data_IF_466594645239
#
_entry.id   IF_466594645239
#
_cell.length_a   1.000
_cell.length_b   1.000
_cell.length_c   1.000
_cell.angle_alpha   90.00
_cell.angle_beta   90.00
_cell.angle_gamma   90.00
#
_symmetry.space_group_name_H-M   'P 1'
#
loop_
_entity.id
_entity.type
_entity.pdbx_description
1 polymer ?
#
# COMPACT_ATOMS: atom_id res chain seq x y z
N UNK A 1 -16.50 4.58 -44.92
CA UNK A 1 -16.11 5.46 -43.48
C UNK A 1 -17.22 5.16 -42.56
N UNK A 2 -17.31 4.00 -42.01
CA UNK A 2 -18.56 4.06 -40.78
C UNK A 2 -17.94 4.61 -39.80
N UNK A 3 -18.62 5.71 -39.03
CA UNK A 3 -18.55 6.19 -37.80
C UNK A 3 -19.06 4.84 -37.04
N UNK A 4 -18.50 4.53 -36.13
CA UNK A 4 -19.26 3.34 -34.89
C UNK A 4 -20.01 4.50 -34.51
N UNK A 5 -21.21 3.46 -34.21
CA UNK A 5 -22.35 4.30 -33.22
C UNK A 5 -22.14 4.32 -32.04
N UNK A 6 -22.93 5.23 -31.48
CA UNK A 6 -22.40 5.68 -29.59
C UNK A 6 -22.54 3.93 -28.62
N UNK A 7 -22.97 2.97 -29.22
CA UNK A 7 -22.76 1.79 -28.50
C UNK A 7 -21.70 1.19 -28.37
N UNK A 8 -20.24 1.67 -29.52
CA UNK A 8 -18.96 0.86 -30.10
C UNK A 8 -18.17 2.14 -28.55
N UNK A 9 -19.12 3.54 -28.66
CA UNK A 9 -18.10 4.55 -27.26
C UNK A 9 -18.35 3.72 -25.97
N UNK A 10 -19.98 3.60 -25.80
CA UNK A 10 -20.05 3.19 -24.26
C UNK A 10 -19.54 1.45 -23.96
N UNK A 11 -19.96 0.60 -24.98
CA UNK A 11 -18.52 -0.69 -25.08
C UNK A 11 -17.17 -0.40 -25.02
N UNK A 12 -16.36 0.49 -25.40
CA UNK A 12 -15.29 0.69 -25.39
C UNK A 12 -15.04 1.81 -24.09
N UNK A 13 -15.76 2.47 -23.32
CA UNK A 13 -15.76 2.88 -22.30
C UNK A 13 -15.98 1.98 -20.77
N UNK A 14 -17.03 0.98 -21.06
CA UNK A 14 -17.12 0.03 -19.95
C UNK A 14 -15.76 -1.27 -20.13
N UNK A 15 -14.77 -1.28 -21.45
CA UNK A 15 -14.06 -2.31 -21.34
C UNK A 15 -12.47 -1.84 -21.54
N UNK A 16 -12.14 -0.76 -20.57
CA UNK A 16 -10.93 0.08 -20.95
C UNK A 16 -10.58 0.42 -19.34
N UNK A 17 -10.71 -0.13 -18.16
CA UNK A 17 -9.56 0.17 -17.23
C UNK A 17 -8.48 -0.09 -17.97
N UNK A 18 -7.42 0.42 -17.67
CA UNK A 18 -6.12 -0.03 -17.92
C UNK A 18 -5.56 -0.96 -17.35
N UNK A 19 -4.94 -1.76 -17.26
CA UNK A 19 -4.28 -2.48 -16.55
C UNK A 19 -3.02 -1.95 -15.75
N UNK A 20 -2.97 -2.52 -14.57
CA UNK A 20 -1.98 -1.83 -13.84
C UNK A 20 -0.67 -1.27 -14.24
N UNK A 21 -0.11 -2.28 -15.02
CA UNK A 21 1.21 -2.11 -15.76
C UNK A 21 1.45 -1.06 -16.66
N UNK A 22 0.25 -0.48 -17.62
CA UNK A 22 0.17 0.59 -18.23
C UNK A 22 -0.05 1.80 -17.73
N UNK A 23 -0.15 1.83 -16.63
CA UNK A 23 -0.95 3.28 -15.51
C UNK A 23 0.31 3.56 -15.29
N UNK A 24 -0.44 5.44 -15.36
CA UNK A 24 0.77 6.59 -15.20
C UNK A 24 0.48 6.93 -13.74
N UNK A 25 1.56 8.06 -13.08
CA UNK A 25 1.10 8.46 -11.61
C UNK A 25 -0.04 9.01 -11.49
N UNK A 26 -0.82 9.89 -12.57
CA UNK A 26 -1.36 10.59 -12.43
C UNK A 26 -2.90 9.84 -12.97
N UNK A 27 -2.95 8.25 -13.01
CA UNK A 27 -3.98 7.44 -13.23
C UNK A 27 -4.35 7.25 -12.01
N UNK A 28 -3.46 6.93 -11.11
CA UNK A 28 -3.55 6.48 -9.85
C UNK A 28 -4.03 7.57 -8.81
N UNK A 29 -4.03 8.55 -9.03
CA UNK A 29 -4.36 9.90 -8.35
C UNK A 29 -6.30 9.53 -8.62
N UNK A 30 -6.63 9.27 -9.29
CA UNK A 30 -8.23 9.59 -9.80
C UNK A 30 -9.04 7.88 -9.17
N UNK A 31 -7.78 7.15 -9.13
CA UNK A 31 -8.52 5.43 -9.37
C UNK A 31 -9.85 5.57 -8.14
N UNK A 32 -10.59 5.02 -8.07
CA UNK A 32 -11.68 4.39 -6.90
C UNK A 32 -10.69 3.08 -6.43
N UNK A 33 -11.86 2.51 -5.44
CA UNK A 33 -10.63 1.13 -4.77
C UNK A 33 -11.26 -0.09 -5.77
N UNK A 34 -12.95 0.13 -6.93
CA UNK A 34 -12.72 -0.80 -8.19
C UNK A 34 -12.29 -0.42 -9.02
N UNK A 35 -11.48 0.44 -9.44
CA UNK A 35 -10.92 0.67 -10.69
C UNK A 35 -9.17 -0.22 -10.49
N UNK A 36 -8.86 0.07 -9.16
CA UNK A 36 -7.61 -0.43 -8.92
C UNK A 36 -7.36 -1.81 -8.98
N UNK A 37 -8.71 -2.31 -8.55
CA UNK A 37 -8.87 -3.77 -8.54
C UNK A 37 -9.23 -4.75 -9.39
N UNK A 38 -9.88 -3.89 -11.06
CA UNK A 38 -9.96 -4.06 -12.45
C UNK A 38 -8.90 -3.81 -13.01
N UNK A 39 -7.91 -2.92 -12.28
CA UNK A 39 -6.22 -2.50 -13.29
C UNK A 39 -5.56 -4.12 -12.74
N UNK A 40 -5.63 -4.54 -11.56
CA UNK A 40 -4.79 -5.40 -11.26
C UNK A 40 -5.51 -7.16 -11.89
N UNK A 41 -6.57 -6.92 -11.90
CA UNK A 41 -7.01 -8.27 -13.06
C UNK A 41 -7.16 -8.29 -14.17
N UNK A 42 -6.88 -7.18 -14.66
CA UNK A 42 -6.51 -7.18 -16.42
C UNK A 42 -5.77 -7.70 -16.39
N UNK A 43 -3.97 -7.33 -15.42
CA UNK A 43 -2.97 -7.73 -15.67
C UNK A 43 -2.71 -9.35 -15.47
N UNK A 44 -3.41 -9.96 -15.52
CA UNK A 44 -3.42 -11.87 -15.57
C UNK A 44 -2.72 -12.25 -14.46
N UNK A 45 -2.36 -11.57 -13.48
CA UNK A 45 -1.22 -12.05 -12.68
C UNK A 45 0.15 -11.71 -12.95
N UNK A 46 0.08 -10.48 -13.31
CA UNK A 46 1.83 -10.07 -13.90
C UNK A 46 1.84 -8.97 -13.29
N UNK A 47 1.22 -8.81 -12.15
CA UNK A 47 1.08 -7.21 -11.03
C UNK A 47 2.30 -7.80 -10.14
N UNK A 48 3.03 -6.56 -9.93
CA UNK A 48 4.54 -7.16 -9.37
C UNK A 48 4.50 -5.90 -7.97
N UNK A 49 3.73 -6.53 -6.66
CA UNK A 49 3.87 -6.14 -5.99
C UNK A 49 4.92 -5.97 -4.65
N UNK A 50 6.23 -4.73 -4.16
CA UNK A 50 6.85 -4.81 -3.57
C UNK A 50 6.94 -4.60 -2.19
N UNK A 51 7.14 -5.52 -1.35
CA UNK A 51 7.48 -5.25 0.50
C UNK A 51 8.90 -4.63 0.53
N UNK A 52 8.48 -3.83 1.79
CA UNK A 52 10.10 -2.41 1.96
C UNK A 52 9.41 -2.41 3.15
N UNK A 53 10.13 -2.07 3.97
CA UNK A 53 10.50 -1.23 5.59
C UNK A 53 10.65 0.01 5.31
N UNK A 54 10.03 0.61 5.69
CA UNK A 54 10.04 2.65 5.45
C UNK A 54 10.98 2.83 6.41
N UNK A 55 11.40 2.32 8.01
CA UNK A 55 12.06 2.84 8.87
C UNK A 55 13.54 1.88 8.97
N UNK A 56 13.57 1.13 7.84
CA UNK A 56 14.92 0.61 7.67
C UNK A 56 16.28 1.68 6.62
N UNK A 57 17.22 1.51 6.54
CA UNK A 57 18.43 2.14 6.72
C UNK A 57 18.02 2.38 4.49
N UNK A 58 18.14 3.26 3.71
CA UNK A 58 17.84 2.86 2.30
C UNK A 58 18.85 2.99 1.99
N UNK A 59 19.13 1.60 0.92
CA UNK A 59 20.23 0.99 0.15
C UNK A 59 20.90 2.05 -0.67
N UNK A 60 20.02 3.46 -1.22
CA UNK A 60 20.73 4.59 -1.84
C UNK A 60 20.91 5.69 -0.95
N UNK A 61 20.59 5.84 0.20
CA UNK A 61 20.96 6.60 0.71
C UNK A 61 20.04 8.06 0.59
N UNK A 62 20.06 8.53 -0.03
CA UNK A 62 19.01 9.94 -0.06
C UNK A 62 18.07 9.33 -0.77
N UNK A 63 17.38 8.32 -1.40
CA UNK A 63 15.96 7.88 -1.50
C UNK A 63 15.42 6.62 -1.15
N UNK A 64 13.92 7.06 -0.73
CA UNK A 64 13.32 5.71 -0.21
C UNK A 64 13.74 4.76 -0.58
N UNK A 65 13.29 3.35 0.12
CA UNK A 65 13.74 2.08 -0.43
C UNK A 65 12.41 1.67 -1.36
N UNK A 66 10.97 2.62 -1.48
CA UNK A 66 9.83 2.27 -1.45
C UNK A 66 10.15 2.93 -3.07
N UNK A 67 10.85 4.08 -3.21
CA UNK A 67 11.03 4.80 -4.62
C UNK A 67 12.01 3.76 -5.59
N UNK A 68 13.32 3.30 -4.39
CA UNK A 68 14.12 2.31 -5.34
C UNK A 68 13.22 1.38 -5.92
N UNK A 69 11.95 0.62 -5.47
CA UNK A 69 11.28 -0.64 -5.71
C UNK A 69 10.17 -0.25 -6.40
N UNK A 70 10.03 1.11 -6.60
CA UNK A 70 9.12 1.49 -8.01
C UNK A 70 9.98 1.98 -9.20
N UNK A 71 11.49 2.10 -8.66
CA UNK A 71 11.86 2.70 -10.07
C UNK A 71 12.55 1.31 -10.59
N UNK A 72 12.66 -0.18 -9.67
CA UNK A 72 12.98 -0.98 -10.33
C UNK A 72 11.81 -2.00 -10.93
N UNK A 73 10.82 -1.21 -11.25
CA UNK A 73 9.62 -1.61 -11.81
C UNK A 73 8.56 -2.86 -10.85
N UNK A 74 8.18 -1.69 -9.35
CA UNK A 74 7.27 -2.72 -8.84
C UNK A 74 6.30 -2.22 -9.16
N UNK A 75 4.84 -2.46 -9.44
CA UNK A 75 3.52 -1.82 -9.78
C UNK A 75 3.22 -1.00 -8.44
N UNK A 76 2.93 -1.99 -7.56
CA UNK A 76 2.19 -1.77 -6.08
C UNK A 76 3.43 -1.80 -5.07
N UNK A 77 3.69 -0.53 -3.90
CA UNK A 77 4.25 -0.67 -2.94
C UNK A 77 3.66 -1.03 -1.41
N UNK A 78 4.13 -2.23 -0.61
CA UNK A 78 3.67 -2.33 0.65
C UNK A 78 5.06 -1.95 1.87
N UNK A 79 3.93 -1.05 2.60
CA UNK A 79 4.84 -0.96 3.87
C UNK A 79 5.07 -1.96 5.20
N UNK A 80 6.27 -2.66 4.97
CA UNK A 80 5.72 -3.50 6.45
C UNK A 80 6.22 -2.83 7.93
N UNK A 81 5.99 -3.35 8.75
CA UNK A 81 5.93 -2.92 9.86
C UNK A 81 5.90 -1.69 9.93
N UNK A 82 5.09 -0.60 9.49
CA UNK A 82 4.64 -0.08 9.04
C UNK A 82 3.69 0.73 10.55
N UNK A 83 3.79 1.65 11.28
CA UNK A 83 3.39 1.86 12.35
C UNK A 83 2.36 3.27 12.25
N UNK A 84 0.96 3.29 12.32
CA UNK A 84 0.17 4.20 12.27
C UNK A 84 0.24 5.07 13.58
N UNK A 85 0.74 5.24 14.25
CA UNK A 85 0.75 5.65 15.34
C UNK A 85 2.01 6.70 15.31
N UNK A 86 3.07 5.96 14.84
CA UNK A 86 4.51 6.70 14.55
C UNK A 86 5.05 6.19 13.24
N UNK A 87 4.62 7.14 12.29
CA UNK A 87 4.75 6.20 10.44
C UNK A 87 6.39 6.81 10.37
N UNK A 88 7.26 6.16 10.26
CA UNK A 88 8.69 6.46 9.81
C UNK A 88 8.69 5.60 8.48
N UNK A 89 9.70 6.63 7.85
CA UNK A 89 10.05 6.18 6.35
C UNK A 89 11.37 7.10 6.35
N UNK A 90 12.53 6.24 6.68
CA UNK A 90 13.53 7.08 5.92
C UNK A 90 14.08 7.12 4.39
N UNK A 91 14.89 8.46 4.77
CA UNK A 91 15.38 9.12 3.67
C UNK A 91 14.18 10.14 2.62
N UNK A 92 12.70 9.55 3.57
CA UNK A 92 11.98 10.92 3.35
C UNK A 92 11.90 11.96 3.45
N UNK A 93 11.61 13.26 2.29
CA UNK A 93 11.50 14.77 2.52
C UNK A 93 10.86 15.00 3.90
N UNK A 94 11.07 15.92 4.19
CA UNK A 94 10.17 16.01 5.84
C UNK A 94 8.80 16.92 5.80
N UNK A 95 8.24 16.12 6.38
CA UNK A 95 6.67 16.51 5.97
C UNK A 95 5.79 16.18 7.27
N UNK A 96 4.77 16.53 7.89
CA UNK A 96 4.08 16.13 8.50
C UNK A 96 3.94 14.13 8.86
N UNK A 97 3.70 13.57 10.15
CA UNK A 97 3.81 12.32 10.13
C UNK A 97 2.79 11.98 9.27
N UNK A 98 1.56 12.34 9.10
CA UNK A 98 -0.09 12.19 8.62
C UNK A 98 0.34 12.36 7.26
N UNK A 99 1.35 13.23 6.39
CA UNK A 99 1.36 13.46 5.08
C UNK A 99 2.22 12.45 4.58
N UNK A 100 3.04 11.64 5.26
CA UNK A 100 4.59 10.72 4.44
C UNK A 100 3.49 9.79 3.67
N UNK A 101 3.02 9.25 3.63
CA UNK A 101 2.18 8.12 2.76
C UNK A 101 2.19 9.10 1.22
N UNK A 102 1.14 10.06 1.80
CA UNK A 102 0.86 11.18 0.44
C UNK A 102 2.27 11.55 0.17
N UNK A 103 3.03 11.96 0.61
CA UNK A 103 4.59 12.22 0.31
C UNK A 103 5.04 11.08 -0.65
N UNK A 104 4.94 10.31 0.01
CA UNK A 104 6.05 8.57 -1.27
C UNK A 104 5.04 8.66 -2.16
N UNK A 105 3.60 8.42 -1.93
CA UNK A 105 3.01 8.78 -3.42
C UNK A 105 3.28 9.41 -4.43
N UNK A 106 3.34 10.56 -3.84
CA UNK A 106 3.82 11.98 -5.02
C UNK A 106 4.79 11.44 -5.20
N UNK A 107 6.09 10.92 -4.68
CA UNK A 107 7.74 10.52 -5.35
C UNK A 107 7.49 9.32 -6.24
N UNK A 108 6.52 8.15 -5.45
CA UNK A 108 7.13 7.54 -6.18
C UNK A 108 6.03 6.99 -7.74
N UNK A 109 4.85 7.24 -7.35
CA UNK A 109 3.77 7.49 -8.68
C UNK A 109 2.89 5.86 -8.52
N UNK A 110 3.15 5.44 -6.96
CA UNK A 110 2.22 3.89 -7.01
C UNK A 110 1.01 3.97 -5.83
N UNK A 111 0.00 2.76 -5.74
CA UNK A 111 0.06 2.67 -4.99
C UNK A 111 0.29 2.10 -3.70
N UNK A 112 -0.03 2.40 -2.31
CA UNK A 112 0.67 2.57 -1.05
C UNK A 112 -0.25 1.11 -0.25
N UNK A 113 0.14 0.63 0.16
CA UNK A 113 -0.30 -0.32 0.83
C UNK A 113 0.58 -1.08 2.67
N UNK A 114 0.25 -1.18 3.99
CA UNK A 114 0.70 -1.67 4.77
C UNK A 114 0.13 -2.97 5.25
N UNK A 115 0.82 -3.08 6.25
CA UNK A 115 0.58 -4.38 6.85
C UNK A 115 0.24 -3.85 8.47
N UNK A 116 -1.34 -4.46 8.54
CA UNK A 116 -1.83 -4.42 9.99
C UNK A 116 -1.71 -6.03 10.62
N UNK A 117 -1.30 -6.15 11.96
CA UNK A 117 -1.08 -7.60 12.30
C UNK A 117 -2.43 -7.62 13.31
N UNK A 118 -3.45 -8.63 13.11
CA UNK A 118 -4.55 -9.18 14.08
C UNK A 118 -4.41 -9.50 14.84
N UNK A 119 -3.79 -9.48 16.26
CA UNK A 119 -3.34 -10.03 17.08
C UNK A 119 -4.27 -9.60 18.51
N UNK A 120 -4.30 -10.40 19.49
CA UNK A 120 -5.65 -10.20 20.10
C UNK A 120 -4.77 -10.12 21.42
N UNK A 121 -3.65 -10.31 21.84
CA UNK A 121 -2.87 -10.47 23.18
C UNK A 121 -1.56 -10.20 23.03
N UNK A 122 -1.31 -9.42 23.42
CA UNK A 122 0.14 -8.52 23.97
C UNK A 122 1.12 -9.44 24.46
N UNK A 123 1.83 -10.12 23.42
CA UNK A 123 3.22 -10.89 23.84
C UNK A 123 4.10 -10.12 24.10
N UNK A 124 4.40 -10.06 25.43
CA UNK A 124 5.93 -9.46 26.20
C UNK A 124 7.03 -9.77 24.89
N UNK A 125 6.89 -9.22 24.19
CA UNK A 125 8.18 -9.73 23.34
C UNK A 125 9.47 -8.25 23.69
N UNK A 126 10.53 -8.59 24.58
CA UNK A 126 11.15 -7.79 24.54
C UNK A 126 12.06 -7.00 23.45
N UNK A 127 12.54 -5.24 24.32
CA UNK A 127 13.24 -4.86 23.21
C UNK A 127 13.47 -5.18 21.88
N UNK A 128 12.99 -5.75 21.04
CA UNK A 128 13.45 -6.27 19.58
C UNK A 128 12.34 -5.36 18.85
N UNK A 129 13.23 -5.28 17.52
CA UNK A 129 12.65 -4.22 16.48
C UNK A 129 11.64 -5.02 16.37
N UNK A 130 11.69 -6.05 16.28
CA UNK A 130 10.04 -7.41 15.96
C UNK A 130 9.17 -6.77 16.92
N UNK A 131 9.28 -5.96 17.86
CA UNK A 131 8.07 -5.59 19.03
C UNK A 131 6.78 -5.15 18.52
N UNK A 132 5.86 -5.67 18.77
CA UNK A 132 4.35 -5.23 18.29
C UNK A 132 4.35 -3.91 18.68
N UNK A 133 3.76 -3.23 18.37
CA UNK A 133 3.59 -1.75 18.28
C UNK A 133 1.86 -1.62 18.52
N UNK A 134 2.09 -0.36 18.97
CA UNK A 134 0.40 0.08 18.97
C UNK A 134 -0.17 0.14 17.61
N UNK A 135 0.59 1.19 17.04
CA UNK A 135 0.30 1.33 15.58
C UNK A 135 0.42 0.57 14.51
N UNK A 136 0.89 -0.72 14.92
CA UNK A 136 0.72 -2.08 13.75
C UNK A 136 -0.44 -3.24 14.02
N UNK A 137 -1.26 -3.06 14.98
CA UNK A 137 -2.43 -3.87 15.41
C UNK A 137 -3.58 -3.35 14.52
N UNK A 138 -3.88 -4.73 13.82
CA UNK A 138 -5.08 -4.90 12.95
C UNK A 138 -6.30 -3.96 13.78
N UNK A 139 -6.75 -2.74 14.16
CA UNK A 139 -7.50 -1.84 14.81
C UNK A 139 -8.57 -1.00 13.95
N UNK A 140 -9.85 -0.97 14.49
CA UNK A 140 -10.38 0.24 13.73
C UNK A 140 -9.99 1.42 13.42
N UNK A 141 -8.96 1.45 14.57
CA UNK A 141 -8.45 3.26 14.82
C UNK A 141 -7.64 3.54 13.64
N UNK A 142 -6.31 1.83 13.99
CA UNK A 142 -5.57 2.63 13.05
C UNK A 142 -5.37 2.32 11.56
N UNK A 143 -6.93 1.42 11.12
CA UNK A 143 -7.31 1.30 9.71
C UNK A 143 -8.16 2.41 9.15
N UNK A 144 -8.54 3.06 10.14
CA UNK A 144 -9.21 5.02 10.02
C UNK A 144 -7.88 6.12 9.49
N UNK A 145 -7.12 5.55 10.56
CA UNK A 145 -5.50 6.62 10.51
C UNK A 145 -4.98 6.37 9.05
N UNK A 146 -4.84 4.58 8.68
CA UNK A 146 -4.16 4.38 7.42
C UNK A 146 -4.82 4.94 6.55
N UNK A 147 -6.12 5.26 6.32
CA UNK A 147 -6.97 5.85 5.22
C UNK A 147 -7.19 7.48 5.29
N UNK A 148 -6.76 7.93 6.65
CA UNK A 148 -6.89 9.40 6.29
C UNK A 148 -5.37 9.52 6.08
N UNK A 149 -4.31 8.88 6.09
CA UNK A 149 -2.57 9.06 5.42
C UNK A 149 -2.68 8.85 4.08
N UNK A 150 -3.77 8.35 3.40
CA UNK A 150 -3.79 8.45 1.96
C UNK A 150 -3.69 6.64 1.01
N UNK A 151 -3.76 5.61 2.53
CA UNK A 151 -3.46 4.52 2.31
C UNK A 151 -4.24 3.87 1.35
N UNK A 152 -4.00 3.06 -0.08
CA UNK A 152 -4.59 2.37 -0.88
C UNK A 152 -5.61 1.41 -0.29
N UNK A 153 -4.88 -0.01 0.22
CA UNK A 153 -5.15 -1.44 0.58
C UNK A 153 -4.42 -1.17 2.22
N UNK A 154 -4.71 -2.15 3.37
CA UNK A 154 -4.34 -2.95 4.24
C UNK A 154 -4.45 -4.06 3.77
N UNK A 155 -3.37 -4.95 4.28
CA UNK A 155 -2.87 -6.59 4.29
C UNK A 155 -3.17 -6.66 5.80
N UNK A 156 -4.12 -7.45 6.23
CA UNK A 156 -3.79 -8.25 6.89
C UNK A 156 -2.64 -9.19 6.91
N UNK A 157 -1.74 -9.28 7.79
CA UNK A 157 -0.64 -10.17 7.86
C UNK A 157 -0.59 -10.85 9.84
N UNK A 158 -0.01 -12.44 9.75
CA UNK A 158 0.62 -12.80 10.62
C UNK A 158 1.57 -13.75 10.57
N UNK A 159 2.69 -13.12 11.33
CA UNK A 159 4.06 -13.58 11.88
C UNK A 159 3.76 -14.65 12.45
N UNK A 160 4.60 -16.12 12.23
CA UNK A 160 4.56 -17.22 13.61
C UNK A 160 4.83 -16.89 14.42
N UNK A 161 3.73 -16.93 15.51
CA UNK A 161 4.49 -16.99 17.28
C UNK A 161 4.32 -15.18 17.56
N UNK A 162 3.51 -14.41 17.10
CA UNK A 162 3.22 -13.26 17.04
C UNK A 162 1.61 -13.32 17.81
N UNK A 163 0.53 -14.07 17.88
CA UNK A 163 -0.87 -13.98 18.82
C UNK A 163 -1.41 -13.68 17.84
N UNK A 164 -1.28 -14.27 16.70
CA UNK A 164 -2.24 -14.11 15.49
C UNK A 164 -3.22 -15.32 15.67
N UNK A 165 -4.77 -14.86 15.36
CA UNK A 165 -5.41 -16.10 15.82
C UNK A 165 -6.39 -16.00 14.43
N UNK A 166 -7.27 -17.53 13.84
CA UNK A 166 -8.24 -17.25 13.08
C UNK A 166 -9.90 -15.93 14.02
N UNK A 167 -9.51 -16.50 14.86
CA UNK A 167 -10.92 -15.55 15.65
C UNK A 167 -10.76 -13.96 15.51
N UNK A 168 -9.00 -13.53 15.67
CA UNK A 168 -8.57 -12.18 15.31
C UNK A 168 -8.74 -11.43 14.37
N UNK A 169 -8.96 -12.60 13.03
CA UNK A 169 -8.76 -11.93 11.45
C UNK A 169 -9.94 -12.03 11.56
N UNK A 170 -10.98 -12.65 12.00
CA UNK A 170 -12.93 -12.38 11.50
C UNK A 170 -13.37 -11.06 12.31
N UNK A 171 -12.54 -10.62 13.21
CA UNK A 171 -13.07 -9.01 14.04
C UNK A 171 -13.01 -8.09 13.34
#
# INVERSE_FOLDING_TARGET
>A
MDIPGPWYTILMEELNMKRIIDCRSSDFLNMTRQDLLDSIANCEGRTVCCETVGSYQPMLGDITNAEFAAAMGADILLLNLFDCVDPQINALPKCEPMERVRMLKKLTGRPIGINLEPVEQELETGESMWAMTSGRKATLENARRAVDMGVNFILLTGNPGMGVTNEAIEQ
#
